data_IF_523256111062
#
_entry.id   IF_523256111062
#
_cell.length_a   1.000
_cell.length_b   1.000
_cell.length_c   1.000
_cell.angle_alpha   90.00
_cell.angle_beta   90.00
_cell.angle_gamma   90.00
#
_symmetry.space_group_name_H-M   'P 1'
#
loop_
_entity.id
_entity.type
_entity.pdbx_description
1 polymer ?
#
# COMPACT_ATOMS: atom_id res chain seq x y z
N UNK A 1 1.86 -4.03 -20.11
CA UNK A 1 1.66 -3.52 -17.91
C UNK A 1 0.78 -2.23 -18.22
N UNK A 2 -0.54 -2.53 -17.25
CA UNK A 2 -1.59 -1.44 -17.73
C UNK A 2 -0.66 -0.27 -15.87
N UNK A 3 -0.74 0.94 -16.85
CA UNK A 3 -0.37 2.17 -15.86
C UNK A 3 -1.56 2.15 -14.94
N UNK A 4 -1.48 3.18 -13.74
CA UNK A 4 -2.54 3.37 -12.82
C UNK A 4 -3.72 4.27 -13.01
N UNK A 5 -5.10 4.03 -12.97
CA UNK A 5 -5.68 4.83 -13.26
C UNK A 5 -6.64 4.79 -12.69
N UNK A 6 -6.73 6.47 -11.64
CA UNK A 6 -7.07 6.92 -10.67
C UNK A 6 -7.82 8.16 -10.60
N UNK A 7 -8.35 8.44 -9.32
CA UNK A 7 -8.56 9.61 -8.96
C UNK A 7 -8.18 9.87 -7.50
N UNK A 8 -8.89 11.15 -7.01
CA UNK A 8 -8.90 11.32 -5.77
C UNK A 8 -10.06 10.53 -5.20
N UNK A 9 -10.41 10.92 -3.37
CA UNK A 9 -10.81 10.43 -2.96
C UNK A 9 -12.20 11.19 -2.72
N UNK A 10 -11.94 12.56 -2.98
CA UNK A 10 -12.75 13.50 -3.25
C UNK A 10 -13.72 13.32 -4.78
N UNK A 11 -13.19 12.46 -6.14
CA UNK A 11 -13.90 12.27 -6.85
C UNK A 11 -14.82 10.93 -6.56
N UNK A 12 -14.18 10.35 -5.92
CA UNK A 12 -15.32 8.78 -5.39
C UNK A 12 -16.46 9.34 -4.61
N UNK A 13 -16.36 10.45 -3.87
CA UNK A 13 -17.12 10.58 -3.06
C UNK A 13 -18.12 11.41 -3.65
N UNK A 14 -18.17 12.02 -4.61
CA UNK A 14 -18.78 13.13 -5.50
C UNK A 14 -19.86 11.83 -6.78
N UNK A 15 -18.69 11.35 -7.50
CA UNK A 15 -18.91 10.32 -8.45
C UNK A 15 -19.54 8.93 -8.80
N UNK A 16 -18.66 8.16 -8.00
CA UNK A 16 -18.47 6.54 -7.79
C UNK A 16 -20.09 6.21 -7.20
N UNK A 17 -21.09 5.55 -8.03
CA UNK A 17 -21.85 4.60 -8.09
C UNK A 17 -21.95 3.42 -7.75
N UNK A 18 -20.50 3.28 -8.28
CA UNK A 18 -20.35 1.38 -7.81
C UNK A 18 -18.88 1.29 -7.42
N UNK A 19 -19.08 0.55 -6.27
CA UNK A 19 -17.90 0.49 -5.44
C UNK A 19 -17.45 -0.51 -5.65
N UNK A 20 -16.27 -1.23 -5.77
CA UNK A 20 -15.88 -2.98 -5.56
C UNK A 20 -14.85 -2.90 -4.29
N UNK A 21 -14.67 -3.59 -3.29
CA UNK A 21 -13.83 -3.74 -2.55
C UNK A 21 -13.13 -5.31 -2.94
N UNK A 22 -11.86 -5.50 -3.27
CA UNK A 22 -11.29 -6.85 -3.30
C UNK A 22 -10.20 -7.19 -2.54
N UNK A 23 -10.54 -8.10 -1.56
CA UNK A 23 -9.33 -8.49 -0.56
C UNK A 23 -9.09 -7.53 0.30
N UNK A 24 -10.22 -6.83 0.38
CA UNK A 24 -9.60 -6.23 1.99
C UNK A 24 -10.96 -5.75 2.85
N UNK A 25 -11.04 -5.12 3.88
CA UNK A 25 -11.76 -4.78 5.21
C UNK A 25 -11.66 -3.56 5.45
N UNK A 26 -12.14 -2.87 4.70
CA UNK A 26 -12.10 -1.64 5.16
C UNK A 26 -13.08 -1.01 6.79
N UNK A 27 -14.09 -1.97 7.09
CA UNK A 27 -14.73 -1.53 8.62
C UNK A 27 -13.98 -2.25 9.45
N UNK A 28 -12.43 -2.65 9.46
CA UNK A 28 -11.99 -2.63 10.55
C UNK A 28 -10.23 -2.44 10.34
N UNK A 29 -9.94 -2.33 8.70
CA UNK A 29 -8.53 -1.50 8.74
C UNK A 29 -8.68 -0.49 8.47
N UNK A 30 -9.96 0.46 7.63
CA UNK A 30 -10.14 1.60 7.62
C UNK A 30 -11.70 2.30 7.92
N UNK A 31 -11.48 2.67 9.18
CA UNK A 31 -12.97 2.25 9.81
C UNK A 31 -13.86 3.41 9.05
N UNK A 32 -13.54 4.38 9.18
CA UNK A 32 -13.76 5.70 8.63
C UNK A 32 -13.78 5.74 6.78
N UNK A 33 -13.48 4.68 6.49
CA UNK A 33 -13.53 4.96 4.36
C UNK A 33 -14.84 4.88 4.08
N UNK A 34 -15.84 4.12 4.80
CA UNK A 34 -17.29 4.38 4.18
C UNK A 34 -17.98 5.47 4.71
N UNK A 35 -17.55 5.78 5.60
CA UNK A 35 -17.98 7.47 6.25
C UNK A 35 -17.57 8.23 5.95
N UNK A 36 -16.28 8.24 5.26
CA UNK A 36 -16.19 9.87 5.13
C UNK A 36 -15.71 10.26 3.45
N UNK A 37 -15.41 8.74 2.61
CA UNK A 37 -14.69 8.65 1.53
C UNK A 37 -15.99 8.29 -0.13
N UNK A 38 -16.81 7.29 0.75
CA UNK A 38 -17.11 6.29 -0.23
C UNK A 38 -18.80 6.10 0.05
N UNK A 39 -19.44 5.17 0.66
CA UNK A 39 -20.51 4.33 0.64
C UNK A 39 -21.36 5.82 1.40
N UNK A 40 -21.36 6.17 2.46
CA UNK A 40 -22.35 7.18 3.38
C UNK A 40 -22.38 8.46 2.71
N UNK A 41 -21.51 8.97 1.94
CA UNK A 41 -21.21 10.11 1.60
C UNK A 41 -22.21 10.98 0.67
N UNK A 42 -23.25 11.21 1.27
CA UNK A 42 -23.80 12.04 -0.24
C UNK A 42 -22.71 13.26 -0.86
N UNK A 43 -22.57 13.16 -2.60
CA UNK A 43 -22.14 13.77 -3.46
C UNK A 43 -22.63 14.71 -3.91
N UNK A 44 -22.40 15.52 -4.70
CA UNK A 44 -22.57 16.45 -5.45
C UNK A 44 -23.31 15.87 -6.86
N UNK A 45 -22.93 14.75 -7.52
CA UNK A 45 -23.58 13.74 -8.04
C UNK A 45 -24.77 12.94 -7.63
N UNK A 46 -24.41 12.45 -6.69
CA UNK A 46 -25.17 11.66 -5.84
C UNK A 46 -25.65 12.22 -4.34
N UNK A 47 -26.67 12.43 -4.68
CA UNK A 47 -27.06 13.28 -3.47
C UNK A 47 -27.74 12.07 -2.28
N UNK A 48 -28.50 11.16 -3.12
CA UNK A 48 -28.76 10.14 -2.54
C UNK A 48 -28.06 9.53 -1.67
N UNK A 49 -26.73 9.81 -1.66
CA UNK A 49 -25.69 9.03 -0.43
C UNK A 49 -25.84 7.55 -1.06
N UNK A 50 -25.50 6.56 0.34
CA UNK A 50 -25.73 4.85 0.33
C UNK A 50 -26.47 4.33 -0.88
N UNK A 51 -28.02 4.73 -0.83
CA UNK A 51 -29.32 4.98 -1.70
C UNK A 51 -28.68 4.57 -3.20
N UNK A 52 -27.97 5.90 -3.67
CA UNK A 52 -27.12 5.58 -4.95
C UNK A 52 -26.06 5.06 -5.18
N UNK A 53 -25.69 4.46 -4.55
CA UNK A 53 -24.43 3.30 -4.45
C UNK A 53 -24.64 1.84 -4.28
N UNK A 54 -23.77 1.02 -5.48
CA UNK A 54 -23.74 0.02 -5.01
C UNK A 54 -22.59 -0.42 -4.84
N UNK A 55 -22.37 -1.36 -3.58
CA UNK A 55 -21.14 -2.28 -3.22
C UNK A 55 -21.25 -3.40 -3.28
N UNK A 56 -20.27 -3.96 -3.75
CA UNK A 56 -19.40 -5.19 -3.97
C UNK A 56 -18.04 -5.42 -2.86
N UNK A 57 -18.29 -6.53 -2.75
CA UNK A 57 -17.13 -6.79 -1.98
C UNK A 57 -16.75 -8.59 -2.17
N UNK A 58 -15.58 -8.28 -2.17
CA UNK A 58 -15.14 -9.52 -2.55
C UNK A 58 -13.61 -10.20 -1.89
N UNK A 59 -14.27 -10.94 -1.16
CA UNK A 59 -13.65 -11.45 0.19
C UNK A 59 -13.40 -13.16 0.10
N UNK A 60 -12.05 -13.77 0.45
CA UNK A 60 -12.03 -15.63 1.26
C UNK A 60 -13.38 -15.77 2.29
N UNK A 61 -13.74 -14.38 2.89
CA UNK A 61 -14.07 -14.45 4.56
C UNK A 61 -15.56 -13.51 4.73
N UNK A 62 -16.50 -13.71 5.57
CA UNK A 62 -17.77 -12.59 5.83
C UNK A 62 -17.14 -12.02 6.86
N UNK A 63 -16.27 -11.20 6.30
CA UNK A 63 -15.82 -9.80 7.29
C UNK A 63 -16.93 -8.78 7.97
N UNK A 64 -16.53 -7.82 8.78
CA UNK A 64 -17.84 -6.90 9.40
C UNK A 64 -17.78 -6.31 7.92
N UNK A 65 -16.86 -5.53 6.88
CA UNK A 65 -17.23 -5.22 5.96
C UNK A 65 -18.57 -5.51 4.86
N UNK A 66 -19.31 -6.68 4.81
CA UNK A 66 -20.11 -7.36 4.41
C UNK A 66 -21.37 -6.93 4.96
N UNK A 67 -21.74 -6.49 5.89
CA UNK A 67 -23.11 -6.00 6.43
C UNK A 67 -22.77 -4.49 5.46
N UNK A 68 -22.27 -3.95 4.76
CA UNK A 68 -22.42 -2.35 4.29
C UNK A 68 -22.60 -2.84 2.73
N UNK A 69 -22.06 -4.38 2.15
CA UNK A 69 -21.78 -4.88 0.40
C UNK A 69 -23.55 -5.00 0.48
N UNK A 70 -24.04 -4.94 -0.84
CA UNK A 70 -25.26 -4.98 -1.81
C UNK A 70 -24.90 -6.76 -2.51
N UNK A 71 -23.43 -6.56 -2.55
CA UNK A 71 -23.17 -8.14 -3.30
C UNK A 71 -22.21 -8.71 -2.21
N UNK A 72 -21.87 -9.58 -1.87
CA UNK A 72 -21.25 -10.78 -1.76
C UNK A 72 -20.15 -11.72 -2.34
N UNK A 73 -19.37 -11.90 -2.70
CA UNK A 73 -18.56 -12.70 -3.88
C UNK A 73 -17.36 -13.40 -2.72
N UNK A 74 -17.79 -14.44 -2.45
CA UNK A 74 -17.07 -15.22 -1.45
C UNK A 74 -15.78 -16.17 -2.26
N UNK A 75 -15.06 -15.29 -3.05
CA UNK A 75 -13.62 -16.30 -3.66
C UNK A 75 -12.97 -17.33 -3.22
N UNK A 76 -12.20 -18.00 -3.48
CA UNK A 76 -12.02 -19.58 -2.42
C UNK A 76 -10.21 -18.98 -2.56
N UNK A 77 -9.32 -19.49 -1.44
CA UNK A 77 -8.20 -19.12 -1.26
C UNK A 77 -7.50 -19.10 -2.35
N UNK A 78 -6.46 -17.88 -2.72
CA UNK A 78 -5.31 -18.01 -4.08
C UNK A 78 -5.81 -18.17 -5.41
N UNK A 79 -7.73 -18.06 -5.53
CA UNK A 79 -8.28 -18.41 -6.60
C UNK A 79 -8.16 -16.68 -7.51
N UNK A 80 -8.09 -15.53 -7.17
CA UNK A 80 -8.34 -13.78 -6.95
C UNK A 80 -7.73 -13.70 -8.46
N UNK A 81 -6.55 -14.35 -8.91
CA UNK A 81 -5.93 -14.16 -10.58
C UNK A 81 -6.90 -14.91 -11.52
N UNK A 82 -7.12 -15.89 -11.55
CA UNK A 82 -8.52 -16.64 -12.17
C UNK A 82 -9.58 -16.09 -12.09
N UNK A 83 -9.91 -15.08 -11.47
CA UNK A 83 -11.89 -15.02 -11.28
C UNK A 83 -11.29 -13.49 -11.83
N UNK A 84 -10.40 -12.41 -11.58
CA UNK A 84 -10.24 -11.56 -12.56
C UNK A 84 -9.52 -11.61 -14.04
N UNK A 85 -9.23 -12.80 -14.28
CA UNK A 85 -8.72 -13.50 -15.28
C UNK A 85 -10.20 -13.69 -16.44
N UNK A 86 -11.09 -14.47 -15.25
CA UNK A 86 -12.24 -14.50 -16.51
C UNK A 86 -13.09 -13.03 -16.20
N UNK A 87 -13.21 -12.56 -15.28
CA UNK A 87 -13.97 -11.17 -15.75
C UNK A 87 -13.63 -10.07 -16.46
N UNK A 88 -11.85 -10.22 -17.33
CA UNK A 88 -11.45 -9.43 -18.15
C UNK A 88 -12.07 -10.42 -19.80
N UNK A 89 -12.03 -11.72 -19.84
CA UNK A 89 -12.45 -12.45 -20.56
C UNK A 89 -13.80 -12.15 -20.89
N UNK A 90 -14.92 -11.94 -19.64
CA UNK A 90 -15.74 -11.77 -20.26
C UNK A 90 -16.24 -10.10 -20.74
N UNK A 91 -15.54 -9.18 -20.04
CA UNK A 91 -15.98 -7.59 -20.27
C UNK A 91 -15.39 -7.85 -22.31
N UNK A 92 -14.63 -8.40 -22.46
CA UNK A 92 -14.10 -8.96 -24.02
C UNK A 92 -15.09 -9.52 -24.83
N UNK A 93 -15.96 -10.12 -24.12
CA UNK A 93 -16.45 -10.73 -24.80
C UNK A 93 -16.53 -12.46 -25.84
N UNK A 94 -14.94 -12.32 -24.52
CA UNK A 94 -14.74 -13.76 -24.72
C UNK A 94 -15.44 -14.98 -24.46
N UNK A 95 -15.13 -16.28 -24.60
CA UNK A 95 -16.26 -17.30 -23.95
C UNK A 95 -15.27 -17.76 -22.73
N UNK A 96 -15.60 -17.74 -21.63
CA UNK A 96 -15.34 -18.67 -20.35
C UNK A 96 -15.76 -19.99 -20.22
N UNK A 97 -14.90 -21.04 -19.93
CA UNK A 97 -15.00 -22.48 -19.36
C UNK A 97 -15.84 -22.07 -17.65
N UNK A 98 -17.21 -22.38 -17.81
CA UNK A 98 -17.94 -22.73 -16.30
C UNK A 98 -16.70 -23.84 -15.91
N UNK A 99 -16.67 -24.14 -16.17
CA UNK A 99 -16.23 -25.51 -15.20
C UNK A 99 -14.51 -25.04 -13.72
N UNK A 100 -14.08 -23.87 -14.69
CA UNK A 100 -12.77 -23.08 -14.40
C UNK A 100 -13.42 -22.10 -13.45
N UNK A 101 -14.28 -21.85 -13.75
CA UNK A 101 -15.30 -20.52 -12.30
C UNK A 101 -15.13 -21.49 -11.41
N UNK A 102 -15.95 -22.59 -11.73
CA UNK A 102 -16.55 -22.92 -10.45
C UNK A 102 -15.21 -23.98 -9.13
N UNK A 103 -14.25 -23.75 -10.22
CA UNK A 103 -12.82 -23.97 -9.08
C UNK A 103 -12.70 -22.56 -8.47
N UNK A 104 -13.25 -21.65 -8.67
CA UNK A 104 -12.95 -20.40 -7.65
C UNK A 104 -14.05 -20.21 -6.59
N UNK A 105 -14.75 -21.13 -6.48
CA UNK A 105 -16.04 -20.41 -5.51
C UNK A 105 -17.64 -20.14 -6.02
N UNK A 106 -17.17 -18.86 -7.12
CA UNK A 106 -18.12 -18.59 -7.85
C UNK A 106 -18.65 -19.23 -9.08
N UNK A 107 -19.83 -18.59 -9.61
CA UNK A 107 -20.58 -19.42 -10.35
C UNK A 107 -20.12 -18.34 -11.67
N UNK A 108 -20.37 -18.90 -13.10
CA UNK A 108 -20.20 -17.96 -14.15
C UNK A 108 -21.35 -16.94 -14.51
N UNK A 109 -22.94 -17.15 -14.01
CA UNK A 109 -23.76 -16.10 -13.55
C UNK A 109 -23.42 -15.06 -12.76
N UNK A 110 -22.63 -15.29 -11.60
CA UNK A 110 -22.21 -14.15 -10.35
C UNK A 110 -20.97 -13.23 -11.17
N UNK A 111 -20.20 -13.89 -12.16
CA UNK A 111 -19.48 -13.26 -13.12
C UNK A 111 -19.92 -12.02 -13.91
N UNK A 112 -20.77 -12.60 -14.59
CA UNK A 112 -21.55 -12.05 -15.60
C UNK A 112 -22.42 -10.98 -15.29
N UNK A 113 -23.32 -11.04 -14.47
CA UNK A 113 -24.19 -10.11 -13.69
C UNK A 113 -23.14 -9.12 -12.78
N UNK A 114 -21.59 -9.16 -12.55
CA UNK A 114 -20.81 -8.36 -11.75
C UNK A 114 -20.40 -7.09 -13.07
N UNK A 115 -19.92 -8.21 -14.09
CA UNK A 115 -20.11 -7.30 -15.19
C UNK A 115 -20.45 -6.23 -15.89
N UNK A 116 -22.09 -6.70 -15.71
CA UNK A 116 -22.81 -5.74 -16.71
C UNK A 116 -23.28 -4.84 -15.67
N UNK A 117 -23.22 -4.98 -14.30
CA UNK A 117 -23.17 -4.15 -13.66
C UNK A 117 -22.12 -3.31 -13.76
N UNK A 118 -20.84 -3.47 -13.77
CA UNK A 118 -20.00 -2.83 -13.76
C UNK A 118 -19.88 -2.06 -15.31
N UNK A 119 -19.99 -2.80 -16.29
CA UNK A 119 -20.15 -1.58 -17.54
C UNK A 119 -21.58 -0.62 -17.66
N UNK A 120 -22.59 -0.84 -16.57
CA UNK A 120 -23.76 -0.15 -16.67
C UNK A 120 -23.87 1.06 -15.52
N UNK A 121 -22.75 0.86 -14.81
CA UNK A 121 -22.70 2.38 -13.96
C UNK A 121 -21.64 3.85 -14.04
N UNK A 122 -22.31 4.66 -13.80
CA UNK A 122 -21.57 5.79 -14.26
C UNK A 122 -20.04 6.52 -14.08
N UNK A 123 -19.91 5.87 -13.01
CA UNK A 123 -18.19 5.55 -12.01
C UNK A 123 -17.91 5.08 -11.48
N UNK A 124 -16.99 3.44 -11.74
CA UNK A 124 -16.80 2.62 -10.89
C UNK A 124 -15.28 2.85 -10.29
N UNK A 125 -15.11 2.30 -9.16
CA UNK A 125 -14.16 1.99 -8.57
C UNK A 125 -13.59 0.61 -7.85
N UNK A 126 -12.76 0.55 -8.32
CA UNK A 126 -11.71 -1.25 -7.10
C UNK A 126 -11.39 -0.42 -6.60
N UNK A 127 -11.34 -0.64 -4.95
CA UNK A 127 -10.23 -0.95 -3.89
C UNK A 127 -9.98 -2.25 -3.82
N UNK A 128 -8.57 -1.91 -3.75
CA UNK A 128 -8.18 -3.23 -3.14
C UNK A 128 -6.61 -3.60 -2.23
N UNK A 129 -6.97 -4.74 -1.44
CA UNK A 129 -5.59 -4.51 -0.43
C UNK A 129 -4.97 -5.75 -0.23
N UNK A 130 -4.51 -6.32 0.85
CA UNK A 130 -3.29 -7.59 1.59
C UNK A 130 -4.20 -8.92 0.98
N UNK A 131 -5.46 -8.68 0.37
CA UNK A 131 -6.08 -10.10 0.28
C UNK A 131 -5.79 -10.54 -1.16
N UNK A 132 -5.34 -9.19 -1.89
CA UNK A 132 -4.84 -9.39 -3.11
C UNK A 132 -2.98 -9.17 -3.60
N UNK A 133 -2.58 -8.12 -2.57
CA UNK A 133 -1.62 -7.93 -2.95
C UNK A 133 -0.28 -8.71 -2.29
N UNK A 134 -0.77 -9.71 -1.02
CA UNK A 134 -0.05 -10.55 -0.56
C UNK A 134 -0.58 -12.28 -0.50
N UNK A 135 -1.62 -12.81 -1.09
CA UNK A 135 -1.87 -14.08 -1.17
C UNK A 135 -1.18 -14.49 -2.81
N UNK A 136 -1.36 -15.89 -3.00
CA UNK A 136 -0.85 -16.14 -4.72
C UNK A 136 -0.62 -15.39 -5.70
N UNK A 137 -0.12 -15.15 -6.22
CA UNK A 137 0.33 -14.12 -7.30
C UNK A 137 0.68 -13.05 -7.42
N UNK A 138 0.61 -11.91 -5.57
CA UNK A 138 0.63 -11.33 -5.51
C UNK A 138 0.94 -9.68 -6.34
N UNK A 139 2.05 -9.65 -7.07
CA UNK A 139 1.93 -8.32 -8.01
C UNK A 139 1.30 -8.65 -9.05
N UNK A 140 0.95 -10.01 -9.73
CA UNK A 140 0.13 -9.97 -10.91
C UNK A 140 -0.80 -10.44 -10.59
N UNK A 141 -1.94 -10.56 -9.13
CA UNK A 141 -3.24 -9.73 -9.13
C UNK A 141 -3.67 -8.65 -8.69
N UNK A 142 -2.41 -7.68 -8.26
CA UNK A 142 -2.83 -6.53 -8.48
C UNK A 142 -2.56 -5.55 -10.29
N UNK A 143 -1.88 -5.84 -10.72
CA UNK A 143 -1.32 -6.09 -12.38
C UNK A 143 -2.73 -6.08 -12.81
N UNK A 144 -3.57 -7.29 -12.26
CA UNK A 144 -4.65 -7.82 -13.38
C UNK A 144 -5.92 -6.70 -12.85
N UNK A 145 -6.08 -6.47 -11.74
CA UNK A 145 -6.75 -5.88 -11.08
C UNK A 145 -6.68 -4.22 -11.98
N UNK A 146 -5.79 -4.15 -11.85
CA UNK A 146 -5.45 -2.44 -12.57
C UNK A 146 -5.55 -2.42 -13.94
N UNK A 147 -5.48 -3.78 -14.92
CA UNK A 147 -5.63 -3.61 -15.80
C UNK A 147 -7.43 -3.83 -16.36
N UNK A 148 -7.87 -4.23 -15.47
CA UNK A 148 -9.56 -4.34 -15.88
C UNK A 148 -10.09 -3.34 -15.68
N UNK A 149 -9.62 -2.64 -14.59
CA UNK A 149 -9.85 -1.26 -14.37
C UNK A 149 -9.76 -0.45 -15.73
N UNK A 150 -8.60 -0.03 -16.32
CA UNK A 150 -8.11 0.17 -17.50
C UNK A 150 -9.53 -0.40 -18.64
N UNK A 151 -9.28 -1.49 -18.80
CA UNK A 151 -10.04 -2.19 -19.88
C UNK A 151 -11.79 -1.39 -19.63
N UNK A 152 -12.32 -1.60 -18.55
CA UNK A 152 -13.45 -1.28 -17.98
C UNK A 152 -13.82 0.55 -18.78
N UNK A 153 -12.51 0.74 -19.08
CA UNK A 153 -13.04 2.61 -19.55
C UNK A 153 -13.33 2.66 -21.30
N UNK A 154 -13.39 1.42 -21.61
CA UNK A 154 -14.04 1.20 -23.19
C UNK A 154 -15.55 1.37 -22.87
N UNK A 155 -16.09 1.20 -21.82
CA UNK A 155 -17.47 1.02 -21.93
C UNK A 155 -17.88 2.32 -20.94
N UNK A 156 -17.17 2.25 -19.46
CA UNK A 156 -17.42 3.54 -18.33
C UNK A 156 -16.39 4.29 -17.84
N UNK A 157 -16.34 5.06 -16.71
CA UNK A 157 -15.29 5.45 -16.37
C UNK A 157 -15.06 4.36 -15.11
N UNK A 158 -13.96 4.09 -15.10
CA UNK A 158 -13.45 3.00 -13.96
C UNK A 158 -12.10 3.19 -13.83
N UNK A 159 -11.85 3.73 -11.86
CA UNK A 159 -10.87 3.73 -11.47
C UNK A 159 -10.22 2.39 -10.83
N UNK A 160 -8.91 2.37 -10.55
CA UNK A 160 -8.59 1.62 -9.37
C UNK A 160 -7.69 2.06 -8.66
N UNK A 161 -7.81 1.90 -7.00
CA UNK A 161 -6.83 2.58 -6.59
C UNK A 161 -6.18 1.28 -5.09
N UNK A 162 -5.37 1.14 -4.56
CA UNK A 162 -5.04 -0.03 -3.76
C UNK A 162 -5.45 0.98 -2.32
N UNK A 163 -5.80 -0.06 -1.15
CA UNK A 163 -6.08 0.50 0.08
C UNK A 163 -4.55 0.37 1.22
N UNK A 164 -4.22 1.26 1.09
CA UNK A 164 -2.76 1.76 1.56
C UNK A 164 -2.92 1.82 2.74
N UNK A 165 -1.99 1.35 3.94
CA UNK A 165 -2.45 0.97 5.28
C UNK A 165 -2.18 1.82 5.99
N UNK A 166 -0.68 1.97 6.59
CA UNK A 166 -0.04 3.00 7.25
C UNK A 166 -0.36 4.59 6.69
N UNK A 167 -0.90 5.66 7.80
CA UNK A 167 -1.04 7.14 7.36
C UNK A 167 0.19 7.76 6.54
N UNK A 168 1.50 7.15 6.26
CA UNK A 168 1.75 8.01 5.46
C UNK A 168 3.52 6.75 4.42
N UNK A 169 2.26 5.81 4.24
CA UNK A 169 3.14 4.95 3.55
C UNK A 169 3.19 5.06 2.06
N UNK A 170 2.45 6.01 1.51
CA UNK A 170 2.01 6.84 -0.13
C UNK A 170 3.46 7.66 0.24
N UNK A 171 3.60 8.64 1.46
CA UNK A 171 4.68 9.67 1.01
C UNK A 171 5.77 9.14 1.23
N UNK A 172 6.50 7.84 1.51
CA UNK A 172 7.27 7.44 1.34
C UNK A 172 7.89 7.05 0.06
N UNK A 173 6.92 6.30 -0.73
CA UNK A 173 7.28 6.09 -1.99
C UNK A 173 7.41 7.25 -2.42
N UNK A 174 6.68 8.38 -2.70
CA UNK A 174 6.50 9.39 -3.19
C UNK A 174 8.00 10.30 -3.02
N UNK A 175 8.20 10.45 -1.85
CA UNK A 175 9.63 10.97 -1.58
C UNK A 175 10.50 9.79 -2.30
N UNK A 176 10.53 8.78 -2.25
CA UNK A 176 11.88 7.94 -2.83
C UNK A 176 12.10 8.32 -4.29
N UNK A 177 10.32 8.07 -4.61
CA UNK A 177 10.32 8.53 -6.15
C UNK A 177 11.11 9.69 -6.87
N UNK A 178 10.79 10.93 -5.72
CA UNK A 178 11.58 11.83 -6.86
C UNK A 178 12.94 12.08 -6.39
N UNK A 179 13.40 11.82 -5.55
CA UNK A 179 14.70 11.52 -5.13
C UNK A 179 15.72 10.59 -5.52
N UNK A 180 15.09 9.07 -5.66
CA UNK A 180 15.82 8.59 -6.44
C UNK A 180 15.65 7.56 -7.69
N UNK A 181 14.09 8.14 -8.19
CA UNK A 181 13.81 7.38 -9.48
C UNK A 181 12.72 6.46 -9.14
N UNK A 182 12.45 5.93 -7.88
CA UNK A 182 12.27 4.10 -7.58
C UNK A 182 11.73 4.30 -6.28
N UNK A 183 10.30 3.56 -6.12
CA UNK A 183 9.69 4.08 -5.24
C UNK A 183 9.70 3.18 -3.38
N UNK A 184 10.83 2.31 -3.47
CA UNK A 184 11.02 1.41 -2.57
C UNK A 184 12.16 0.42 -3.31
N UNK A 185 12.80 -0.76 -2.06
CA UNK A 185 13.91 -1.31 -2.20
C UNK A 185 15.05 -1.09 -3.48
N UNK A 186 15.61 0.19 -2.68
CA UNK A 186 16.21 1.10 -3.41
C UNK A 186 17.82 0.95 -3.11
N UNK A 187 19.24 0.49 -3.36
CA UNK A 187 20.00 0.30 -2.91
C UNK A 187 21.33 1.30 -3.39
N UNK A 188 21.97 1.54 -2.63
CA UNK A 188 22.97 2.99 -2.79
C UNK A 188 24.51 2.79 -2.89
N UNK A 189 24.82 1.24 -2.86
CA UNK A 189 26.04 0.72 -2.50
C UNK A 189 27.21 1.20 -3.31
N UNK A 190 26.73 1.47 -4.78
CA UNK A 190 27.49 1.68 -5.92
C UNK A 190 27.55 3.10 -6.16
N UNK A 191 27.33 4.08 -5.05
CA UNK A 191 26.92 5.71 -5.37
C UNK A 191 26.22 5.87 -6.25
N UNK A 192 24.94 5.27 -7.12
CA UNK A 192 23.74 5.52 -7.80
C UNK A 192 22.45 4.41 -7.80
N UNK A 193 21.61 5.11 -7.61
CA UNK A 193 20.61 4.05 -7.31
C UNK A 193 20.45 2.55 -7.86
N UNK A 194 20.33 2.07 -7.42
CA UNK A 194 19.49 0.54 -7.92
C UNK A 194 18.17 0.01 -7.50
N UNK A 195 17.31 -0.49 -8.31
CA UNK A 195 16.10 -1.03 -7.87
C UNK A 195 16.02 -2.43 -8.20
N UNK A 196 15.45 -3.51 -7.39
CA UNK A 196 15.58 -4.48 -8.11
C UNK A 196 14.51 -5.31 -6.38
N UNK A 197 13.41 -5.26 -6.50
CA UNK A 197 12.68 -5.82 -5.67
C UNK A 197 12.50 -7.18 -5.87
N UNK A 198 12.57 -7.87 -4.31
CA UNK A 198 13.08 -9.47 -4.01
C UNK A 198 14.42 -9.37 -4.28
N UNK A 199 15.47 -8.50 -4.72
CA UNK A 199 16.89 -8.59 -4.25
C UNK A 199 16.98 -7.46 -2.98
N UNK A 200 16.59 -6.14 -3.17
CA UNK A 200 16.41 -5.49 -1.97
C UNK A 200 15.69 -4.89 -1.47
N UNK A 201 14.44 -5.30 -1.03
CA UNK A 201 13.42 -5.50 -0.10
C UNK A 201 13.95 -6.13 0.74
N UNK A 202 13.18 -5.23 2.07
CA UNK A 202 13.85 -5.42 3.29
C UNK A 202 13.26 -7.20 3.91
N UNK A 203 12.01 -7.63 3.38
CA UNK A 203 12.02 -9.20 3.69
C UNK A 203 13.41 -10.01 3.11
N UNK A 204 13.54 -9.77 1.70
CA UNK A 204 14.34 -10.73 1.22
C UNK A 204 15.79 -9.96 1.73
N UNK A 205 16.37 -9.14 1.79
CA UNK A 205 17.38 -8.58 2.72
C UNK A 205 17.83 -9.36 4.25
N UNK A 206 16.83 -9.31 4.61
CA UNK A 206 16.48 -9.74 6.69
C UNK A 206 17.09 -11.31 6.89
N UNK A 207 16.04 -12.27 5.39
CA UNK A 207 15.85 -13.31 5.34
C UNK A 207 16.81 -13.87 5.21
N UNK A 208 17.33 -13.51 3.99
CA UNK A 208 18.81 -14.26 3.52
C UNK A 208 19.60 -13.61 4.32
N UNK A 209 20.10 -12.82 5.52
CA UNK A 209 21.01 -12.37 6.29
C UNK A 209 21.81 -11.56 5.51
N UNK A 210 22.15 -10.64 4.44
CA UNK A 210 22.75 -9.93 3.32
C UNK A 210 22.96 -8.33 4.51
N UNK A 211 22.74 -8.59 5.41
CA UNK A 211 23.02 -7.02 6.16
C UNK A 211 23.75 -7.22 7.21
N UNK A 212 24.48 -6.67 7.85
CA UNK A 212 25.54 -6.72 8.62
C UNK A 212 25.12 -5.25 10.05
N UNK A 213 24.35 -4.59 9.46
CA UNK A 213 23.14 -3.64 10.97
C UNK A 213 21.93 -3.48 10.28
N UNK A 214 21.29 -2.44 10.91
CA UNK A 214 19.72 -2.50 10.96
C UNK A 214 19.65 -0.60 10.83
N UNK A 215 18.81 0.21 10.35
CA UNK A 215 18.48 0.96 10.83
C UNK A 215 17.02 1.37 10.87
N UNK A 216 15.90 1.37 11.79
CA UNK A 216 14.51 1.19 11.71
C UNK A 216 13.88 2.70 11.77
N UNK A 217 12.66 2.81 11.32
CA UNK A 217 12.64 4.51 11.54
C UNK A 217 11.06 4.44 12.00
N UNK A 218 10.35 4.33 12.70
CA UNK A 218 9.04 4.12 12.59
C UNK A 218 8.16 3.26 12.13
N UNK A 219 8.68 1.77 12.45
CA UNK A 219 7.94 0.38 12.27
C UNK A 219 8.37 -0.38 13.18
N UNK A 220 7.51 -1.37 13.09
CA UNK A 220 7.94 -2.65 14.18
C UNK A 220 8.51 -3.85 13.43
N UNK A 221 9.19 -4.39 12.25
CA UNK A 221 9.48 -5.54 11.95
C UNK A 221 9.92 -6.71 12.72
N UNK A 222 10.38 -6.78 14.27
CA UNK A 222 10.03 -7.02 15.27
C UNK A 222 8.92 -8.55 15.47
N UNK A 223 8.26 -7.40 14.99
CA UNK A 223 6.38 -8.05 15.27
C UNK A 223 5.72 -8.06 13.96
N UNK A 224 6.23 -7.91 12.47
CA UNK A 224 5.58 -8.02 11.72
C UNK A 224 6.52 -8.28 10.33
N UNK A 225 7.34 -9.09 10.75
CA UNK A 225 8.18 -9.98 9.68
C UNK A 225 8.66 -11.01 9.98
N UNK A 226 8.63 -12.28 9.04
CA UNK A 226 8.35 -13.63 9.34
C UNK A 226 9.92 -13.58 9.87
N UNK A 227 9.71 -15.36 10.67
CA UNK A 227 10.81 -15.17 11.91
C UNK A 227 11.94 -15.57 11.57
N UNK A 228 12.84 -15.76 10.26
CA UNK A 228 14.63 -16.00 10.00
C UNK A 228 14.39 -13.97 10.10
N UNK A 229 13.85 -13.30 9.39
CA UNK A 229 13.94 -11.75 9.40
C UNK A 229 14.32 -11.28 10.80
N UNK A 230 13.27 -11.89 11.85
CA UNK A 230 13.51 -11.24 12.88
C UNK A 230 14.67 -12.10 13.88
N UNK A 231 15.34 -13.01 13.25
CA UNK A 231 16.40 -13.62 14.04
C UNK A 231 17.40 -12.87 13.42
N UNK A 232 17.74 -12.38 12.22
CA UNK A 232 18.31 -11.89 11.79
C UNK A 232 18.88 -10.48 12.02
N UNK A 233 17.80 -9.44 12.41
CA UNK A 233 17.67 -8.44 13.48
C UNK A 233 18.24 -8.55 14.96
N UNK A 234 17.77 -9.76 15.53
CA UNK A 234 18.64 -10.22 16.83
C UNK A 234 20.07 -9.97 16.88
N UNK A 235 20.29 -10.56 15.43
CA UNK A 235 21.88 -10.56 15.44
C UNK A 235 22.98 -9.72 15.07
N UNK A 236 21.88 -8.63 14.31
CA UNK A 236 22.84 -7.41 14.34
C UNK A 236 22.66 -6.53 14.45
N UNK A 237 23.69 -5.35 15.08
CA UNK A 237 23.39 -4.20 15.50
C UNK A 237 22.20 -3.36 14.29
N UNK A 238 20.81 -3.29 15.77
CA UNK A 238 20.12 -2.71 15.16
C UNK A 238 19.79 -1.33 15.79
N UNK A 239 19.39 -0.28 15.23
CA UNK A 239 18.88 1.19 16.14
C UNK A 239 17.54 0.96 15.24
N UNK A 240 17.13 1.67 16.28
CA UNK A 240 15.39 2.18 16.24
C UNK A 240 14.86 3.32 16.46
N UNK A 241 14.65 4.25 15.75
CA UNK A 241 13.70 5.21 16.05
C UNK A 241 12.14 5.11 16.21
N UNK A 242 11.57 5.30 17.50
CA UNK A 242 10.18 5.30 17.81
C UNK A 242 9.65 5.76 18.51
N UNK A 243 8.48 6.30 19.11
CA UNK A 243 8.31 6.76 19.61
C UNK A 243 7.83 6.18 21.24
N UNK A 244 7.87 5.02 21.14
CA UNK A 244 7.29 3.62 21.59
C UNK A 244 8.26 2.68 21.81
N UNK A 245 8.03 1.32 23.08
CA UNK A 245 8.33 0.44 23.11
C UNK A 245 8.05 -0.81 22.55
N UNK A 246 8.89 -0.91 20.69
CA UNK A 246 7.96 -1.82 20.39
C UNK A 246 8.74 -3.32 20.51
N UNK A 247 8.55 -4.22 19.83
CA UNK A 247 9.12 -5.80 19.67
C UNK A 247 10.62 -5.33 18.97
N UNK A 248 10.48 -4.73 17.81
CA UNK A 248 11.79 -3.96 17.81
C UNK A 248 12.87 -3.49 18.48
N UNK A 249 11.99 -2.40 19.31
CA UNK A 249 13.11 -1.98 20.25
C UNK A 249 13.78 -2.90 21.16
N UNK A 250 13.13 -3.79 22.26
CA UNK A 250 13.45 -4.86 22.75
C UNK A 250 14.72 -5.68 21.98
N UNK A 251 14.90 -5.58 20.15
CA UNK A 251 15.45 -6.50 19.71
C UNK A 251 16.94 -5.64 19.38
N UNK A 252 16.42 -4.22 19.68
CA UNK A 252 17.52 -3.29 19.20
C UNK A 252 18.64 -2.92 20.47
N UNK A 253 19.87 -2.39 19.38
CA UNK A 253 20.88 -2.07 20.76
C UNK A 253 20.65 -0.57 20.66
N UNK A 254 20.59 -0.01 19.67
CA UNK A 254 20.17 1.35 20.80
C UNK A 254 18.47 1.71 20.42
N UNK A 255 17.41 2.37 21.15
CA UNK A 255 16.31 2.88 21.20
C UNK A 255 16.39 4.30 21.24
N UNK A 256 16.14 5.08 20.26
CA UNK A 256 15.56 6.91 20.11
C UNK A 256 14.31 7.33 20.30
N UNK A 257 13.60 7.71 21.51
CA UNK A 257 12.70 8.14 21.45
C UNK A 257 12.75 9.26 20.88
N UNK A 258 11.53 9.45 20.21
CA UNK A 258 11.37 10.57 18.83
C UNK A 258 9.91 11.24 19.47
N UNK A 259 9.64 12.34 18.86
CA UNK A 259 8.76 12.69 19.25
C UNK A 259 7.58 12.38 18.04
N UNK A 260 6.12 11.95 18.45
CA UNK A 260 4.96 11.85 17.21
C UNK A 260 4.62 12.50 16.53
N UNK A 261 4.89 12.38 14.98
CA UNK A 261 5.03 13.04 14.01
C UNK A 261 2.97 13.26 13.58
N UNK A 262 2.55 14.43 13.37
CA UNK A 262 1.32 14.78 13.45
C UNK A 262 0.41 14.73 15.08
N UNK A 263 0.78 14.57 16.18
CA UNK A 263 0.62 14.79 17.37
C UNK A 263 1.34 15.77 18.14
N UNK A 264 2.82 15.83 18.26
CA UNK A 264 3.48 16.43 18.63
C UNK A 264 5.03 17.05 17.81
N UNK A 265 5.07 16.88 16.34
CA UNK A 265 6.09 16.96 15.14
C UNK A 265 4.71 17.69 14.35
N UNK A 266 5.53 18.60 13.20
CA UNK A 266 4.54 18.92 12.12
C UNK A 266 5.25 17.88 11.14
N UNK A 267 4.76 17.76 9.47
CA UNK A 267 4.99 16.84 8.80
C UNK A 267 4.04 17.32 7.53
N UNK A 268 4.61 16.37 6.42
CA UNK A 268 3.49 16.16 5.47
C UNK A 268 3.28 14.43 5.27
N UNK A 269 1.88 14.08 5.14
CA UNK A 269 1.48 13.03 5.24
C UNK A 269 0.69 12.93 3.55
N UNK A 270 0.97 11.78 2.89
CA UNK A 270 0.24 11.16 1.63
C UNK A 270 -0.74 10.82 1.95
N UNK A 271 -2.33 10.54 1.77
CA UNK A 271 -3.24 9.70 2.52
C UNK A 271 -3.29 8.48 0.85
N UNK A 272 -3.66 7.70 1.09
CA UNK A 272 -3.90 7.06 -0.08
C UNK A 272 -4.18 6.81 -1.75
N UNK A 273 -4.53 8.16 -1.84
CA UNK A 273 -5.37 8.42 -2.85
C UNK A 273 -4.09 9.66 -3.47
N UNK A 274 -2.98 9.44 -2.88
CA UNK A 274 -1.51 10.22 -3.46
C UNK A 274 -1.74 12.10 -2.38
N UNK A 275 -2.85 12.68 -2.31
CA UNK A 275 -3.00 13.92 -1.83
C UNK A 275 -2.28 14.23 -0.12
N UNK A 276 -1.55 14.87 -0.82
CA UNK A 276 -0.81 15.64 0.37
C UNK A 276 -1.16 16.07 1.52
N UNK A 277 -1.29 16.21 2.79
CA UNK A 277 -1.80 16.61 4.09
C UNK A 277 -0.93 17.28 5.05
N UNK A 278 -0.90 18.61 5.16
CA UNK A 278 -0.14 19.22 6.29
C UNK A 278 -0.32 18.74 7.84
N UNK A 279 0.86 17.69 8.55
CA UNK A 279 0.11 17.51 10.12
C UNK A 279 0.31 18.78 10.48
N UNK A 280 -0.57 18.71 11.32
CA UNK A 280 -0.58 19.63 12.88
C UNK A 280 -0.36 19.36 14.17
N UNK A 281 0.42 19.51 14.18
CA UNK A 281 0.88 19.39 15.98
C UNK A 281 -0.50 20.02 17.17
N UNK A 282 -0.57 19.43 18.03
CA UNK A 282 -1.58 20.23 19.01
C UNK A 282 -0.63 19.64 20.63
N UNK A 283 0.38 18.89 20.38
CA UNK A 283 0.71 18.89 21.80
C UNK A 283 2.30 19.28 21.38
N UNK A 284 3.14 19.46 22.50
CA UNK A 284 4.98 19.81 22.54
C UNK A 284 5.14 17.96 22.37
N UNK A 285 6.27 18.12 22.47
CA UNK A 285 7.02 16.67 22.54
C UNK A 285 8.18 16.93 23.74
N UNK A 286 8.63 16.58 25.02
CA UNK A 286 10.62 16.85 24.93
C UNK A 286 11.19 16.24 24.15
N UNK A 287 10.83 15.46 23.35
CA UNK A 287 11.60 14.44 22.44
C UNK A 287 11.84 14.81 20.86
N UNK A 288 13.23 14.68 20.56
CA UNK A 288 13.23 15.44 19.14
C UNK A 288 12.29 14.45 18.11
N UNK A 289 12.61 15.34 17.17
CA UNK A 289 11.34 14.90 16.05
C UNK A 289 12.61 13.89 14.87
N UNK A 290 11.82 13.11 14.44
CA UNK A 290 13.04 11.83 13.59
C UNK A 290 13.84 12.56 12.74
N UNK A 291 12.82 13.91 11.91
CA UNK A 291 14.37 14.55 11.36
C UNK A 291 15.65 15.09 11.75
N UNK A 292 15.60 15.34 13.37
CA UNK A 292 16.32 15.96 13.94
C UNK A 292 17.78 14.80 14.47
N UNK A 293 17.24 14.15 14.61
CA UNK A 293 17.74 12.64 15.22
C UNK A 293 18.76 12.19 13.91
N UNK A 294 18.03 12.17 12.65
CA UNK A 294 18.04 11.93 11.17
C UNK A 294 19.64 13.22 11.15
N UNK A 295 19.47 13.90 11.01
CA UNK A 295 19.78 15.12 11.03
C UNK A 295 21.26 14.52 11.25
N UNK A 296 21.05 14.95 12.79
CA UNK A 296 22.55 14.43 13.92
C UNK A 296 22.90 13.17 14.02
N UNK A 297 22.18 11.96 13.38
CA UNK A 297 23.46 10.87 12.82
C UNK A 297 24.20 11.45 11.64
N UNK A 298 23.83 11.91 10.67
CA UNK A 298 24.38 12.25 9.36
C UNK A 298 25.66 13.23 9.63
N UNK A 299 25.27 14.21 10.44
CA UNK A 299 26.43 14.71 10.63
C UNK A 299 27.71 14.10 11.61
N UNK A 300 27.09 13.23 12.64
CA UNK A 300 27.70 12.02 12.98
C UNK A 300 29.37 11.19 12.25
N UNK A 301 28.57 10.70 11.06
CA UNK A 301 28.35 9.64 10.35
C UNK A 301 29.64 10.50 9.26
N UNK A 302 29.28 11.59 8.77
CA UNK A 302 29.89 12.53 7.94
C UNK A 302 31.76 12.99 8.49
N UNK A 303 31.76 13.08 9.97
CA UNK A 303 32.69 12.67 10.58
C UNK A 303 33.71 11.95 10.76
N UNK A 304 33.26 10.77 10.51
CA UNK A 304 34.20 9.32 10.60
C UNK A 304 35.21 9.31 9.22
N UNK A 305 36.20 8.99 9.39
CA UNK A 305 36.51 8.56 8.30
C UNK A 305 36.16 7.45 7.16
N UNK A 306 35.82 7.64 6.48
CA UNK A 306 35.45 6.80 5.13
C UNK A 306 35.47 5.07 5.35
N UNK A 307 34.50 4.09 5.47
CA UNK A 307 35.87 2.66 5.14
C UNK A 307 35.96 2.06 4.40
N UNK A 308 35.29 2.69 3.26
CA UNK A 308 35.52 2.23 1.90
C UNK A 308 36.57 3.43 1.91
N UNK A 309 37.74 2.94 0.37
CA UNK A 309 38.35 4.29 0.09
C UNK A 309 37.19 5.28 -1.05
N UNK A 310 37.40 6.25 -1.44
CA UNK A 310 36.59 7.02 -2.24
C UNK A 310 37.20 6.70 -2.99
N UNK A 311 36.20 6.78 -4.37
CA UNK A 311 36.42 6.35 -5.60
C UNK A 311 37.73 7.56 -6.20
N UNK A 312 39.02 7.63 -6.62
CA UNK A 312 39.96 8.57 -6.81
C UNK A 312 39.29 10.13 -7.48
N UNK A 313 38.09 10.31 -8.21
CA UNK A 313 37.47 10.90 -9.00
C UNK A 313 36.59 12.19 -8.08
N UNK A 314 36.36 12.20 -6.62
CA UNK A 314 36.17 12.38 -5.84
C UNK A 314 36.58 13.53 -4.58
N UNK A 315 38.30 13.11 -5.01
CA UNK A 315 39.43 13.58 -4.38
C UNK A 315 39.41 15.09 -4.70
N UNK A 316 39.49 15.65 -5.94
CA UNK A 316 39.72 16.44 -6.86
C UNK A 316 38.82 17.86 -7.16
N UNK A 317 38.11 18.20 -6.27
CA UNK A 317 36.73 18.98 -6.00
C UNK A 317 36.60 19.97 -4.96
N UNK A 318 37.78 20.43 -4.25
CA UNK A 318 38.56 21.30 -3.82
C UNK A 318 39.37 22.13 -3.94
N UNK A 319 40.12 22.86 -4.63
CA UNK A 319 40.82 24.19 -4.68
C UNK A 319 40.33 25.10 -5.07
#
# INVERSE_FOLDING_TARGET
MGGKVSCTLGEVKNRADFILYWGGNPAECHPRHFTKYTIMQKGKFLPEGRKGRTMVLVDIRETMSVKAADIFLQVRPGKDFEVVTALRALVKGNRVDTALVEETGLKLEQLQDLVDRMKHCKFGVIFFGMGLSMTRGKHMNSAAVLTLAAEMNAFTKFVAMPMRGHGNVAGADMVLRWTTGYPFGVNLCRGFPRFNPGEFSTVDLLVRGDIDAAFVLGADPGATMPQPGIDTLARVPTIVLDPKVTHTSKLARVHITTSVTGISSPGTAYRMDEVPLPLRPVLKSPYPSDEEVVRRIIAAVEKKTAWLPLPATMASGVM
#
